data_IF_983761616211
#
_entry.id   IF_983761616211
#
_cell.length_a   1.000
_cell.length_b   1.000
_cell.length_c   1.000
_cell.angle_alpha   90.00
_cell.angle_beta   90.00
_cell.angle_gamma   90.00
#
_symmetry.space_group_name_H-M   'P 1'
#
loop_
_entity.id
_entity.type
_entity.pdbx_description
1 polymer ?
#
# COMPACT_ATOMS: atom_id res chain seq x y z
N UNK A 1 -38.99 -22.87 -3.44
CA UNK A 1 -37.49 -23.63 -4.02
C UNK A 1 -36.76 -21.83 -4.70
N UNK A 2 -36.79 -20.79 -4.33
CA UNK A 2 -36.02 -19.37 -4.87
C UNK A 2 -34.83 -19.72 -5.61
N UNK A 3 -35.39 -19.78 -6.88
CA UNK A 3 -34.38 -19.86 -8.23
C UNK A 3 -32.68 -18.76 -7.65
N UNK A 4 -32.01 -19.77 -8.44
CA UNK A 4 -30.59 -19.00 -8.27
C UNK A 4 -30.31 -17.69 -9.11
N UNK A 5 -31.88 -17.42 -9.82
CA UNK A 5 -31.41 -15.86 -10.51
C UNK A 5 -32.24 -14.99 -9.86
N UNK A 6 -33.26 -15.16 -8.69
CA UNK A 6 -33.73 -14.06 -7.39
C UNK A 6 -32.75 -14.30 -6.22
N UNK A 7 -31.79 -14.86 -6.01
CA UNK A 7 -30.97 -14.91 -5.12
C UNK A 7 -29.93 -13.65 -5.55
N UNK A 8 -29.48 -13.34 -6.92
CA UNK A 8 -28.62 -12.69 -7.41
C UNK A 8 -28.99 -10.99 -7.54
N UNK A 9 -30.81 -11.51 -7.75
CA UNK A 9 -31.33 -9.69 -7.81
C UNK A 9 -31.50 -9.36 -6.48
N UNK A 10 -31.68 -9.92 -5.51
CA UNK A 10 -31.76 -8.97 -4.15
C UNK A 10 -30.20 -8.94 -3.16
N UNK A 11 -29.13 -9.33 -3.95
CA UNK A 11 -27.36 -8.82 -3.66
C UNK A 11 -27.29 -7.58 -4.31
N UNK A 12 -28.14 -7.34 -5.58
CA UNK A 12 -28.08 -6.15 -6.36
C UNK A 12 -28.79 -4.69 -6.06
N UNK A 13 -29.25 -4.58 -4.79
CA UNK A 13 -30.08 -3.55 -4.24
C UNK A 13 -29.64 -2.85 -3.21
N UNK A 14 -29.02 -1.51 -3.28
CA UNK A 14 -28.67 -0.60 -2.24
C UNK A 14 -27.00 -0.42 -1.59
N UNK A 15 -26.35 -1.44 -1.95
CA UNK A 15 -24.87 -1.74 -1.64
C UNK A 15 -23.27 -1.46 -2.13
N UNK A 16 -23.75 -1.39 -3.25
CA UNK A 16 -22.51 -1.30 -4.31
C UNK A 16 -22.33 -0.19 -5.42
N UNK A 17 -22.76 0.74 -5.19
CA UNK A 17 -22.78 2.34 -5.71
C UNK A 17 -22.30 3.23 -5.62
N UNK A 18 -22.62 3.49 -3.97
CA UNK A 18 -22.03 4.90 -2.85
C UNK A 18 -20.94 3.90 -2.08
N UNK A 19 -20.66 3.04 -1.90
CA UNK A 19 -19.31 2.57 -0.98
C UNK A 19 -18.06 2.99 -1.86
N UNK A 20 -17.67 3.03 -3.45
CA UNK A 20 -16.24 2.85 -3.96
C UNK A 20 -15.78 4.10 -3.09
N UNK A 21 -16.44 5.23 -3.61
CA UNK A 21 -15.73 6.45 -3.09
C UNK A 21 -15.98 6.72 -1.81
N UNK A 22 -16.57 6.34 -0.91
CA UNK A 22 -16.80 6.61 0.89
C UNK A 22 -15.71 5.75 1.00
N UNK A 23 -15.72 4.61 0.77
CA UNK A 23 -14.45 3.53 1.48
C UNK A 23 -12.62 4.13 1.19
N UNK A 24 -12.59 4.83 0.17
CA UNK A 24 -11.48 5.32 -0.44
C UNK A 24 -11.06 6.36 0.46
N UNK A 25 -12.22 7.26 0.35
CA UNK A 25 -11.70 8.77 0.93
C UNK A 25 -11.69 8.42 2.79
N UNK A 26 -12.74 7.30 2.89
CA UNK A 26 -12.53 6.71 4.42
C UNK A 26 -10.88 6.93 5.15
N UNK A 27 -10.54 5.67 4.09
CA UNK A 27 -9.24 5.40 4.44
C UNK A 27 -7.93 6.60 3.97
N UNK A 28 -8.25 7.58 3.17
CA UNK A 28 -7.54 9.05 2.85
C UNK A 28 -7.66 9.41 4.43
N UNK A 29 -8.80 9.53 4.79
CA UNK A 29 -9.15 10.38 5.76
C UNK A 29 -8.31 9.84 7.32
N UNK A 30 -8.43 8.55 7.67
CA UNK A 30 -7.12 7.65 8.60
C UNK A 30 -5.76 8.33 8.33
N UNK A 31 -5.46 8.75 7.30
CA UNK A 31 -4.09 8.82 6.50
C UNK A 31 -4.16 10.02 6.82
N UNK A 32 -4.97 11.26 6.62
CA UNK A 32 -4.26 12.52 6.41
C UNK A 32 -4.79 12.96 7.91
N UNK A 33 -5.53 12.73 8.65
CA UNK A 33 -5.39 12.51 10.29
C UNK A 33 -3.85 12.13 11.11
N UNK A 34 -4.07 10.89 10.61
CA UNK A 34 -2.50 10.46 11.19
C UNK A 34 -1.53 10.88 11.28
N UNK A 35 -1.56 12.10 9.57
CA UNK A 35 0.00 12.77 9.55
C UNK A 35 -0.47 13.84 9.75
N UNK A 36 -1.38 14.77 10.15
CA UNK A 36 -1.34 16.01 10.69
C UNK A 36 -1.22 15.79 12.39
N UNK A 37 -1.73 14.66 12.61
CA UNK A 37 -1.08 14.52 14.29
C UNK A 37 0.78 14.43 14.54
N UNK A 38 0.74 13.86 13.63
CA UNK A 38 1.94 13.20 13.49
C UNK A 38 3.06 14.82 13.66
N UNK A 39 2.31 15.59 12.57
CA UNK A 39 3.56 16.90 12.26
C UNK A 39 2.97 17.56 13.52
N UNK A 40 1.91 17.94 13.54
CA UNK A 40 1.74 18.22 15.58
C UNK A 40 2.38 18.25 16.44
N UNK A 41 2.65 16.70 16.69
CA UNK A 41 3.30 16.52 17.33
C UNK A 41 5.07 16.18 18.08
N UNK A 42 5.45 16.59 16.41
CA UNK A 42 7.00 16.59 16.14
C UNK A 42 7.74 18.18 16.01
N UNK A 43 8.71 18.62 16.61
CA UNK A 43 9.63 19.74 16.69
C UNK A 43 9.94 20.48 14.89
N UNK A 44 10.00 20.78 14.27
CA UNK A 44 9.94 21.14 12.97
C UNK A 44 11.28 20.52 12.01
N UNK A 45 11.76 19.64 12.59
CA UNK A 45 12.71 18.79 11.82
C UNK A 45 12.60 17.48 11.17
N UNK A 46 10.91 17.06 11.20
CA UNK A 46 10.35 15.67 10.43
C UNK A 46 9.04 16.32 9.72
N UNK A 47 8.93 17.51 9.38
CA UNK A 47 7.97 17.90 8.61
C UNK A 47 8.05 16.39 6.82
N UNK A 48 6.41 16.09 7.31
CA UNK A 48 5.90 15.36 5.80
C UNK A 48 4.94 16.55 5.33
N UNK A 49 5.25 16.75 3.58
CA UNK A 49 4.28 17.20 3.32
C UNK A 49 3.02 16.42 3.14
N UNK A 50 2.16 17.48 3.41
CA UNK A 50 0.37 16.98 3.64
C UNK A 50 -0.19 16.08 2.55
N UNK A 51 -0.59 15.50 2.69
CA UNK A 51 -0.99 14.40 1.95
C UNK A 51 -2.32 14.77 1.25
N UNK A 52 -2.49 14.25 -0.06
CA UNK A 52 -2.70 15.31 -1.30
C UNK A 52 -4.20 13.93 -2.10
N UNK A 53 -4.93 14.26 -2.47
CA UNK A 53 -6.16 13.39 -2.55
C UNK A 53 -6.63 14.23 -4.30
N UNK A 54 -7.09 13.66 -5.22
CA UNK A 54 -7.72 14.07 -6.48
C UNK A 54 -8.97 13.11 -6.72
N UNK A 55 -9.67 13.57 -7.05
CA UNK A 55 -10.66 12.43 -8.34
C UNK A 55 -11.27 13.24 -9.08
N UNK A 56 -11.32 12.47 -10.17
CA UNK A 56 -11.63 11.92 -11.66
C UNK A 56 -13.06 11.28 -11.78
N UNK A 57 -13.80 12.45 -12.62
CA UNK A 57 -15.09 11.57 -12.80
C UNK A 57 -14.90 11.00 -14.68
N UNK A 58 -15.80 9.86 -14.64
CA UNK A 58 -16.73 9.24 -15.67
C UNK A 58 -16.91 10.63 -16.46
N UNK A 59 -16.31 10.61 -17.68
CA UNK A 59 -17.19 11.74 -18.96
C UNK A 59 -18.99 11.49 -19.29
N UNK A 60 -18.66 10.00 -18.98
CA UNK A 60 -19.82 8.75 -19.96
C UNK A 60 -20.95 9.42 -18.46
N UNK A 61 -20.89 9.08 -17.43
CA UNK A 61 -21.28 8.21 -16.40
C UNK A 61 -21.91 9.59 -15.08
N UNK A 62 -20.95 10.94 -15.32
CA UNK A 62 -20.70 11.66 -14.35
C UNK A 62 -19.76 11.17 -12.90
N UNK A 63 -20.02 9.78 -12.97
CA UNK A 63 -19.43 9.02 -11.71
C UNK A 63 -17.78 9.27 -11.32
N UNK A 64 -17.44 8.81 -9.93
CA UNK A 64 -16.19 9.42 -9.82
C UNK A 64 -15.78 7.66 -10.41
N UNK A 65 -14.87 7.35 -10.96
CA UNK A 65 -13.80 6.04 -11.23
C UNK A 65 -12.90 6.33 -11.26
N UNK A 66 -11.70 7.43 -10.88
CA UNK A 66 -10.50 7.06 -10.82
C UNK A 66 -10.45 8.72 -8.86
N UNK A 67 -9.73 7.50 -7.96
CA UNK A 67 -9.46 8.26 -6.82
C UNK A 67 -7.92 8.16 -6.65
N UNK A 68 -6.92 9.24 -6.80
CA UNK A 68 -5.78 9.36 -6.69
C UNK A 68 -5.54 9.95 -5.28
N UNK A 69 -4.10 9.17 -4.32
CA UNK A 69 -4.09 9.95 -3.27
C UNK A 69 -2.31 9.56 -2.78
N UNK A 70 -1.85 10.50 -2.67
CA UNK A 70 -0.78 10.35 -1.70
C UNK A 70 -0.19 11.22 -0.69
N UNK A 71 0.72 9.91 -0.22
CA UNK A 71 1.45 10.43 1.54
C UNK A 71 2.60 10.26 1.45
N UNK A 72 3.22 11.08 1.99
CA UNK A 72 5.24 11.20 2.39
C UNK A 72 5.24 10.20 3.79
N UNK A 73 6.34 9.41 3.60
CA UNK A 73 6.77 8.65 4.53
C UNK A 73 8.07 9.52 4.99
N UNK A 74 8.15 9.61 6.71
CA UNK A 74 9.46 10.52 7.44
C UNK A 74 10.47 9.65 6.69
N UNK A 75 11.66 10.41 6.66
CA UNK A 75 13.01 9.57 6.07
C UNK A 75 13.65 8.55 7.60
N UNK A 76 14.13 7.06 7.78
CA UNK A 76 14.92 6.71 8.57
C UNK A 76 16.58 7.46 8.90
N UNK A 77 16.87 7.71 7.97
CA UNK A 77 18.07 8.90 8.01
C UNK A 77 18.22 9.98 7.30
N UNK A 78 19.37 10.59 7.74
CA UNK A 78 19.30 11.91 7.42
C UNK A 78 20.27 11.75 5.54
N UNK A 79 19.76 12.31 4.73
CA UNK A 79 20.05 12.21 3.27
C UNK A 79 19.41 11.06 2.71
N UNK A 80 18.57 10.04 3.24
CA UNK A 80 18.23 8.79 2.54
C UNK A 80 17.18 9.92 1.24
N UNK A 81 16.80 9.15 0.64
CA UNK A 81 15.86 9.99 -0.74
C UNK A 81 14.46 10.14 0.19
N UNK A 82 13.86 10.40 0.34
CA UNK A 82 12.46 10.97 0.41
C UNK A 82 11.45 9.21 0.09
N UNK A 83 10.46 8.50 0.87
CA UNK A 83 9.83 7.94 0.29
C UNK A 83 8.19 8.50 0.08
N UNK A 84 7.44 7.85 -1.26
CA UNK A 84 5.93 8.70 -0.99
C UNK A 84 5.01 7.34 -1.44
N UNK A 85 4.41 7.09 -0.50
CA UNK A 85 3.55 6.15 -1.36
C UNK A 85 2.24 6.83 -1.79
N UNK A 86 2.03 6.33 -3.35
CA UNK A 86 0.96 6.97 -4.08
C UNK A 86 -0.01 5.66 -4.39
N UNK A 87 -1.59 6.09 -4.21
CA UNK A 87 -2.71 4.71 -4.28
C UNK A 87 -3.69 5.60 -5.29
N UNK A 88 -3.67 4.45 -6.30
CA UNK A 88 -4.83 5.03 -7.39
C UNK A 88 -5.53 3.57 -7.61
N UNK A 89 -7.38 4.35 -7.34
CA UNK A 89 -8.01 3.47 -7.16
C UNK A 89 -9.35 3.71 -8.27
N UNK A 90 -9.16 2.81 -9.10
CA UNK A 90 -10.35 3.10 -10.34
C UNK A 90 -11.26 1.91 -10.26
N UNK A 91 -12.40 2.47 -10.69
CA UNK A 91 -13.56 1.57 -11.14
C UNK A 91 -13.75 2.01 -12.36
N UNK A 92 -13.88 0.67 -12.88
CA UNK A 92 -14.78 -0.05 -14.23
C UNK A 92 -16.55 -0.06 -14.51
N UNK A 93 -17.12 0.37 -15.24
CA UNK A 93 -18.55 0.40 -14.79
C UNK A 93 -18.83 -0.41 -15.78
N UNK A 94 -18.04 -1.48 -16.82
CA UNK A 94 -18.20 -2.65 -17.50
C UNK A 94 -18.10 -4.00 -17.07
N UNK A 95 -18.95 -4.91 -17.24
CA UNK A 95 -19.20 -5.65 -16.36
C UNK A 95 -19.73 -6.74 -17.63
N UNK A 96 -18.53 -7.89 -17.14
CA UNK A 96 -17.32 -7.99 -16.79
C UNK A 96 -16.81 -7.54 -17.91
N UNK A 97 -15.57 -7.26 -17.28
CA UNK A 97 -14.36 -6.51 -17.75
C UNK A 97 -13.63 -7.13 -18.62
N UNK A 98 -13.55 -7.02 -20.14
CA UNK A 98 -12.92 -7.65 -21.03
C UNK A 98 -11.07 -6.93 -21.11
N UNK A 99 -10.27 -7.81 -21.83
CA UNK A 99 -9.00 -7.60 -21.68
C UNK A 99 -8.50 -6.09 -22.60
N UNK A 100 -9.56 -5.96 -23.38
CA UNK A 100 -9.64 -4.57 -24.05
C UNK A 100 -9.77 -3.49 -23.47
N UNK A 101 -11.17 -3.92 -22.77
CA UNK A 101 -11.39 -2.43 -21.96
C UNK A 101 -10.36 -2.48 -21.00
N UNK A 102 -9.74 -3.88 -20.15
CA UNK A 102 -8.82 -3.39 -18.95
C UNK A 102 -7.62 -2.55 -19.64
N UNK A 103 -6.73 -2.53 -20.91
CA UNK A 103 -6.06 -2.28 -21.72
C UNK A 103 -5.83 -0.62 -21.80
N UNK A 104 -7.17 -0.49 -22.30
CA UNK A 104 -7.94 1.02 -22.38
C UNK A 104 -7.46 2.06 -21.14
N UNK A 105 -7.56 1.05 -20.39
CA UNK A 105 -8.49 1.81 -19.07
C UNK A 105 -7.13 2.04 -18.39
N UNK A 106 -6.34 0.83 -18.33
CA UNK A 106 -4.82 1.11 -17.85
C UNK A 106 -3.86 2.46 -18.47
N UNK A 107 -3.78 2.72 -19.75
CA UNK A 107 -3.11 3.54 -20.41
C UNK A 107 -3.72 5.14 -19.79
N UNK A 108 -5.34 4.97 -19.49
CA UNK A 108 -5.31 5.78 -18.58
C UNK A 108 -4.95 6.67 -17.27
N UNK A 109 -5.10 5.34 -16.40
CA UNK A 109 -4.78 5.25 -15.23
C UNK A 109 -3.36 6.06 -15.06
N UNK A 110 -2.21 5.07 -15.92
CA UNK A 110 -0.86 5.38 -15.83
C UNK A 110 -0.52 6.76 -16.05
N UNK A 111 -1.22 7.46 -17.38
CA UNK A 111 -1.33 9.02 -17.16
C UNK A 111 -1.29 9.52 -16.53
N UNK A 112 -2.63 9.61 -15.78
CA UNK A 112 -2.98 10.39 -14.62
C UNK A 112 -2.23 10.23 -13.66
N UNK A 113 -1.39 9.09 -13.32
CA UNK A 113 -0.28 8.62 -12.44
C UNK A 113 0.70 9.57 -12.27
N UNK A 114 1.20 9.62 -13.73
CA UNK A 114 2.74 10.11 -14.16
C UNK A 114 2.11 11.32 -13.64
N UNK A 115 1.04 12.00 -14.03
CA UNK A 115 1.23 13.38 -14.12
C UNK A 115 0.94 13.92 -12.80
N UNK A 116 -0.33 12.99 -11.85
CA UNK A 116 0.20 13.41 -10.14
C UNK A 116 0.93 13.39 -9.45
N UNK A 117 2.32 12.85 -10.01
CA UNK A 117 3.94 12.17 -9.32
C UNK A 117 4.96 13.34 -10.08
N UNK A 118 4.27 14.02 -10.76
CA UNK A 118 5.91 15.15 -11.63
C UNK A 118 5.87 16.10 -10.85
N UNK A 119 5.16 16.61 -9.54
CA UNK A 119 5.99 17.31 -8.45
C UNK A 119 6.49 16.49 -7.21
N UNK A 120 6.66 15.20 -7.92
CA UNK A 120 7.73 14.40 -6.74
C UNK A 120 8.45 13.67 -7.17
N UNK A 121 9.46 14.00 -8.21
CA UNK A 121 10.05 13.96 -8.85
C UNK A 121 11.31 13.90 -7.90
N UNK A 122 12.41 13.05 -7.70
CA UNK A 122 13.29 12.78 -6.58
C UNK A 122 13.03 12.09 -5.50
N UNK A 123 11.54 11.37 -5.00
CA UNK A 123 11.22 10.95 -4.16
C UNK A 123 11.01 9.32 -4.83
N UNK A 124 11.51 8.36 -3.81
CA UNK A 124 11.47 7.28 -4.11
C UNK A 124 9.50 6.65 -4.13
N UNK A 125 9.27 6.80 -5.22
CA UNK A 125 7.98 6.27 -5.55
C UNK A 125 7.39 5.07 -5.14
N UNK A 126 6.18 4.36 -4.65
CA UNK A 126 5.50 3.11 -4.26
C UNK A 126 4.31 3.36 -4.79
N UNK A 127 4.07 2.89 -6.09
CA UNK A 127 2.85 2.57 -6.43
C UNK A 127 1.87 1.65 -6.06
N UNK A 128 0.43 1.99 -5.51
CA UNK A 128 -0.36 0.92 -5.59
C UNK A 128 -1.53 1.24 -6.37
N UNK A 129 -1.53 0.00 -7.58
CA UNK A 129 -2.80 0.78 -8.58
C UNK A 129 -4.19 -0.62 -8.14
N UNK A 130 -5.16 -0.09 -7.63
CA UNK A 130 -6.52 -0.85 -8.00
C UNK A 130 -7.35 -1.18 -8.96
N UNK A 131 -7.26 -1.71 -9.60
CA UNK A 131 -8.27 -2.07 -11.10
C UNK A 131 -9.75 -2.82 -10.26
N UNK A 132 -10.69 -1.90 -9.99
CA UNK A 132 -11.75 -2.67 -9.35
C UNK A 132 -13.24 -2.44 -10.75
N UNK A 133 -13.67 -3.99 -10.43
CA UNK A 133 -14.73 -3.89 -11.73
C UNK A 133 -15.65 -5.10 -11.06
N UNK A 134 -16.57 -6.09 -11.74
CA UNK A 134 -17.61 -6.19 -11.10
C UNK A 134 -17.68 -7.97 -12.54
N UNK A 135 -16.22 -8.32 -12.20
CA UNK A 135 -15.99 -9.36 -12.68
C UNK A 135 -15.20 -9.37 -13.53
N UNK A 136 -14.24 -10.20 -14.63
CA UNK A 136 -12.98 -10.01 -15.33
C UNK A 136 -13.52 -11.41 -16.07
N UNK A 137 -12.79 -11.30 -17.60
CA UNK A 137 -13.27 -12.59 -18.42
C UNK A 137 -11.49 -12.52 -18.28
N UNK A 138 -11.72 -13.75 -19.36
CA UNK A 138 -10.19 -14.71 -19.33
C UNK A 138 -9.46 -13.37 -20.25
N UNK A 139 -8.40 -13.72 -20.03
CA UNK A 139 -7.31 -11.90 -21.03
C UNK A 139 -6.88 -11.09 -19.94
N UNK A 140 -7.85 -10.89 -18.97
CA UNK A 140 -7.21 -9.85 -18.04
C UNK A 140 -6.41 -10.10 -17.04
N UNK A 141 -6.29 -11.00 -16.80
CA UNK A 141 -5.00 -11.54 -15.28
C UNK A 141 -3.94 -11.60 -15.98
N UNK A 142 -3.54 -12.33 -17.60
CA UNK A 142 -2.60 -12.20 -18.33
C UNK A 142 -2.39 -10.79 -18.44
N UNK A 143 -2.74 -9.90 -18.67
CA UNK A 143 -2.46 -8.33 -19.45
C UNK A 143 -2.34 -7.70 -17.91
N UNK A 144 -2.98 -7.96 -16.69
CA UNK A 144 -2.72 -7.53 -15.47
C UNK A 144 -0.61 -7.83 -15.35
N UNK A 145 -0.59 -9.20 -15.54
CA UNK A 145 0.19 -9.83 -15.26
C UNK A 145 1.66 -9.31 -16.57
N UNK A 146 1.34 -8.76 -17.53
CA UNK A 146 1.99 -8.50 -18.61
C UNK A 146 2.87 -6.70 -18.40
N UNK A 147 1.83 -6.30 -17.47
CA UNK A 147 2.00 -4.98 -16.90
C UNK A 147 2.63 -4.85 -15.64
N UNK A 148 2.16 -5.73 -14.45
CA UNK A 148 3.55 -5.97 -13.53
C UNK A 148 4.97 -6.21 -14.04
N UNK A 149 4.69 -7.44 -14.96
CA UNK A 149 5.91 -7.64 -15.71
C UNK A 149 7.18 -6.24 -16.03
N UNK A 150 5.83 -5.55 -16.89
CA UNK A 150 6.65 -4.04 -17.49
C UNK A 150 7.43 -3.10 -16.15
N UNK A 151 6.77 -2.76 -15.36
CA UNK A 151 7.07 -2.34 -14.16
C UNK A 151 8.41 -2.66 -13.46
N UNK A 152 8.20 -4.02 -12.95
CA UNK A 152 9.67 -5.05 -12.77
C UNK A 152 11.05 -4.50 -13.98
N UNK A 153 10.64 -4.92 -14.84
CA UNK A 153 11.79 -4.93 -15.69
C UNK A 153 12.10 -3.18 -16.16
N UNK A 154 11.36 -2.12 -16.00
CA UNK A 154 11.55 -0.86 -15.89
C UNK A 154 12.47 -0.42 -14.65
N UNK A 155 12.47 -0.64 -13.45
CA UNK A 155 12.82 -0.64 -12.20
C UNK A 155 11.21 0.40 -11.63
N UNK A 156 10.34 0.49 -11.94
CA UNK A 156 9.11 1.26 -11.49
C UNK A 156 8.97 0.27 -10.42
N UNK A 157 8.61 1.31 -9.24
CA UNK A 157 7.88 0.55 -7.59
C UNK A 157 6.24 0.65 -7.88
N UNK A 158 5.73 -0.04 -9.00
CA UNK A 158 4.24 0.06 -8.88
C UNK A 158 3.84 -1.44 -9.21
N UNK A 159 2.34 -1.71 -8.41
CA UNK A 159 1.58 -2.96 -9.20
C UNK A 159 0.20 -2.78 -8.92
N UNK A 160 0.00 -3.32 -10.15
CA UNK A 160 -1.69 -3.30 -10.45
C UNK A 160 -2.36 -4.81 -9.97
N UNK A 161 -3.32 -4.42 -9.29
CA UNK A 161 -4.32 -5.22 -8.66
C UNK A 161 -5.83 -5.68 -9.38
N UNK A 162 -6.02 -5.89 -9.49
CA UNK A 162 -7.40 -6.83 -9.97
C UNK A 162 -8.41 -6.81 -8.37
N UNK A 163 -9.33 -6.26 -8.32
CA UNK A 163 -10.42 -6.32 -7.31
C UNK A 163 -11.87 -6.51 -7.86
N UNK A 164 -12.17 -8.43 -7.99
CA UNK A 164 -13.52 -8.19 -8.35
C UNK A 164 -14.65 -8.03 -7.21
N UNK A 165 -15.22 -6.73 -7.24
CA UNK A 165 -16.06 -6.34 -6.61
C UNK A 165 -17.36 -6.97 -5.99
N UNK A 166 -17.66 -8.33 -6.89
CA UNK A 166 -18.41 -9.47 -6.34
C UNK A 166 -18.26 -10.14 -5.02
N UNK A 167 -16.66 -10.24 -4.65
CA UNK A 167 -16.48 -10.97 -3.82
C UNK A 167 -15.21 -10.57 -2.77
N UNK A 168 -15.23 -9.08 -2.98
CA UNK A 168 -14.17 -8.22 -2.23
C UNK A 168 -14.49 -6.77 -2.14
N UNK A 169 -14.66 -6.33 -1.01
CA UNK A 169 -14.15 -4.80 -0.48
C UNK A 169 -13.58 -4.26 -1.03
N UNK A 170 -13.42 -3.46 -2.28
CA UNK A 170 -12.17 -2.55 -2.63
C UNK A 170 -10.97 -1.83 -0.90
N UNK A 171 -11.83 -1.39 -0.15
CA UNK A 171 -11.76 -0.41 0.75
C UNK A 171 -10.83 -1.88 1.87
N UNK A 172 -11.45 -2.77 2.22
CA UNK A 172 -10.22 -3.81 3.02
C UNK A 172 -9.35 -4.39 1.89
N UNK A 173 -9.13 -4.02 0.74
CA UNK A 173 -8.22 -4.52 0.24
C UNK A 173 -6.83 -3.42 0.07
N UNK A 174 -7.34 -2.19 -0.46
CA UNK A 174 -6.22 -1.26 0.06
C UNK A 174 -5.68 -1.24 1.02
N UNK A 175 -7.15 -1.39 2.65
CA UNK A 175 -6.50 -1.35 4.01
C UNK A 175 -5.53 -1.76 4.20
N UNK A 176 -5.67 -3.35 3.95
CA UNK A 176 -4.97 -4.57 4.43
C UNK A 176 -3.67 -4.66 3.41
N UNK A 177 -3.57 -4.42 2.27
CA UNK A 177 -2.16 -4.08 1.87
C UNK A 177 -1.20 -3.00 2.12
N UNK A 178 -1.83 -1.64 2.54
CA UNK A 178 -1.02 -0.65 3.47
C UNK A 178 -0.31 -0.92 4.33
N UNK A 179 -1.49 -1.89 5.50
CA UNK A 179 -1.04 -1.71 6.74
C UNK A 179 0.04 -3.14 6.29
N UNK A 180 -0.52 -4.50 5.59
CA UNK A 180 0.87 -4.92 5.26
C UNK A 180 2.63 -4.35 4.86
N UNK A 181 2.54 -3.01 4.49
CA UNK A 181 3.45 -2.52 3.35
C UNK A 181 4.32 -2.13 4.65
N UNK A 182 3.46 -0.70 5.07
CA UNK A 182 4.11 0.09 6.48
C UNK A 182 4.49 -0.67 7.55
N UNK A 183 3.81 -1.96 7.64
CA UNK A 183 3.95 -2.68 8.77
C UNK A 183 5.36 -3.84 8.45
N UNK A 184 5.32 -4.49 7.64
CA UNK A 184 6.29 -5.12 7.07
C UNK A 184 7.79 -3.98 7.21
N UNK A 185 7.86 -2.84 6.62
CA UNK A 185 8.85 -2.12 6.65
C UNK A 185 9.58 -1.69 8.75
N UNK A 186 8.39 -1.26 9.07
CA UNK A 186 8.70 -1.38 10.13
C UNK A 186 9.26 -2.38 11.27
N UNK A 187 8.85 -3.21 10.89
CA UNK A 187 9.65 -4.88 11.33
C UNK A 187 10.64 -5.26 10.75
N UNK A 188 10.89 -4.82 10.02
CA UNK A 188 12.30 -4.77 9.10
C UNK A 188 13.52 -3.84 9.86
N UNK A 189 13.10 -2.71 10.21
CA UNK A 189 13.79 -1.43 10.59
C UNK A 189 13.96 -2.20 12.30
N UNK A 190 13.10 -2.78 13.17
CA UNK A 190 13.24 -3.17 14.33
C UNK A 190 14.02 -4.16 14.50
N UNK A 191 13.81 -5.38 13.62
CA UNK A 191 14.70 -6.42 13.33
C UNK A 191 15.75 -5.96 13.18
N UNK A 192 16.64 -5.07 12.48
CA UNK A 192 17.64 -4.39 12.16
C UNK A 192 18.57 -3.77 13.04
N UNK A 193 17.52 -3.22 14.06
CA UNK A 193 17.93 -2.30 15.36
C UNK A 193 18.60 -3.14 16.52
N UNK A 194 18.26 -4.70 16.79
CA UNK A 194 18.88 -5.91 17.45
C UNK A 194 17.40 -6.61 18.02
N UNK A 195 16.46 -6.78 16.57
CA UNK A 195 15.64 -7.58 16.84
C UNK A 195 15.37 -8.85 17.94
N UNK A 196 15.25 -8.58 19.25
CA UNK A 196 14.86 -9.47 20.16
C UNK A 196 15.40 -8.79 21.52
N UNK A 197 16.54 -7.67 21.72
CA UNK A 197 16.76 -7.31 22.86
C UNK A 197 15.92 -5.90 23.49
N UNK A 198 15.57 -6.45 24.77
CA UNK A 198 14.52 -5.84 25.54
C UNK A 198 15.36 -4.60 26.03
N UNK A 199 14.98 -3.51 25.85
CA UNK A 199 15.67 -2.38 26.30
C UNK A 199 16.80 -1.29 25.52
N UNK A 200 16.40 -1.69 23.99
CA UNK A 200 16.55 -0.75 22.60
C UNK A 200 15.89 0.71 23.39
N UNK A 201 16.52 2.01 23.14
CA UNK A 201 15.61 2.96 22.91
C UNK A 201 15.98 3.43 21.86
N UNK A 202 15.01 4.00 21.15
CA UNK A 202 14.95 4.60 19.69
C UNK A 202 14.21 6.06 20.15
N UNK A 203 15.26 6.92 19.03
CA UNK A 203 15.23 8.33 18.86
C UNK A 203 15.46 9.19 17.73
N UNK A 204 15.02 10.35 17.55
CA UNK A 204 14.57 10.95 16.16
C UNK A 204 14.38 10.40 14.88
N UNK A 205 15.23 10.52 13.89
CA UNK A 205 14.62 10.20 12.77
C UNK A 205 13.93 8.47 12.65
N UNK A 206 14.25 7.67 13.57
CA UNK A 206 14.44 5.97 13.44
C UNK A 206 12.70 6.22 14.33
N UNK A 207 12.76 6.90 14.92
CA UNK A 207 11.29 7.08 16.24
C UNK A 207 10.01 7.76 15.10
N UNK A 208 10.36 8.61 15.14
CA UNK A 208 9.74 9.57 13.74
C UNK A 208 9.11 8.29 12.80
N UNK A 209 9.53 7.36 12.28
CA UNK A 209 9.13 6.67 11.12
C UNK A 209 8.10 5.66 12.15
N UNK A 210 8.62 5.25 13.27
CA UNK A 210 8.25 3.83 13.86
C UNK A 210 6.67 4.50 14.08
N UNK A 211 6.92 6.14 14.97
CA UNK A 211 5.33 6.68 15.33
C UNK A 211 4.58 6.95 13.85
N UNK A 212 4.82 7.11 12.78
CA UNK A 212 4.23 7.75 11.59
C UNK A 212 3.69 6.57 11.27
N UNK A 213 4.31 5.37 11.40
CA UNK A 213 3.89 3.57 10.68
C UNK A 213 2.64 3.36 12.10
N UNK A 214 3.00 3.52 13.42
CA UNK A 214 1.97 3.00 13.89
C UNK A 214 0.91 4.04 14.29
N UNK A 215 0.77 5.09 13.82
CA UNK A 215 -0.03 6.50 14.01
C UNK A 215 -1.15 5.82 12.77
N UNK A 216 -0.80 5.57 11.26
CA UNK A 216 -1.31 5.22 10.29
C UNK A 216 -2.29 3.78 10.07
N UNK A 217 -1.11 2.76 10.70
CA UNK A 217 -1.61 1.32 10.84
C UNK A 217 -2.80 1.14 11.90
N UNK A 218 -2.51 1.93 13.03
CA UNK A 218 -3.41 2.26 14.00
C UNK A 218 -4.90 2.87 13.41
N UNK A 219 -4.90 3.84 13.24
CA UNK A 219 -6.14 4.72 12.11
C UNK A 219 -6.62 3.77 11.61
N UNK A 220 -6.06 2.79 10.69
CA UNK A 220 -6.73 1.94 9.49
C UNK A 220 -6.77 0.70 10.34
N UNK A 221 -6.59 0.35 11.48
CA UNK A 221 -7.09 -0.84 12.48
C UNK A 221 -7.99 -0.78 13.37
N UNK A 222 -7.47 0.13 14.08
CA UNK A 222 -8.45 -0.08 15.86
C UNK A 222 -7.84 1.72 16.63
N UNK A 223 -8.58 2.54 16.69
CA UNK A 223 -8.50 3.66 16.89
C UNK A 223 -8.38 3.48 18.54
N UNK A 224 -8.58 2.71 19.55
CA UNK A 224 -8.23 1.94 20.80
C UNK A 224 -6.74 2.15 20.48
N UNK A 225 -6.06 1.28 19.94
CA UNK A 225 -4.34 1.61 19.83
C UNK A 225 -3.78 2.93 19.38
N UNK A 226 -4.23 3.67 18.68
CA UNK A 226 -4.02 5.03 17.71
C UNK A 226 -4.20 6.04 19.11
N UNK A 227 -4.96 6.19 20.25
CA UNK A 227 -4.67 6.73 21.42
C UNK A 227 -3.09 6.57 22.35
N UNK A 228 -2.97 4.91 22.43
CA UNK A 228 -2.11 4.65 23.24
C UNK A 228 -0.37 5.71 22.19
N UNK A 229 -0.68 5.49 21.23
CA UNK A 229 0.39 5.76 20.02
C UNK A 229 0.96 7.09 20.01
N UNK A 230 -0.81 8.08 19.97
CA UNK A 230 -0.55 9.43 20.37
C UNK A 230 0.26 9.82 21.31
N UNK A 231 0.34 8.96 22.82
CA UNK A 231 0.96 9.49 23.82
C UNK A 231 1.92 8.95 24.02
N UNK A 232 2.50 7.77 23.15
CA UNK A 232 4.31 7.35 23.17
C UNK A 232 4.76 8.63 21.61
N UNK A 233 3.96 8.94 20.73
CA UNK A 233 4.66 9.56 19.55
C UNK A 233 5.15 10.92 20.81
N UNK A 234 4.61 11.90 21.37
CA UNK A 234 4.98 12.61 22.60
C UNK A 234 5.80 12.73 23.34
N UNK A 235 6.21 11.37 23.57
CA UNK A 235 7.96 11.39 24.33
C UNK A 235 8.81 11.31 23.33
N UNK A 236 9.87 11.92 23.84
CA UNK A 236 11.52 12.21 22.94
C UNK A 236 12.24 10.66 22.40
N UNK A 237 11.53 9.74 23.10
CA UNK A 237 12.35 8.85 22.97
C UNK A 237 11.42 7.15 23.66
N UNK A 238 11.25 6.61 23.05
CA UNK A 238 10.55 4.99 23.43
C UNK A 238 11.53 3.87 23.12
N UNK A 239 11.21 2.43 24.07
CA UNK A 239 11.87 1.47 23.80
C UNK A 239 11.36 1.04 22.56
N UNK A 240 12.00 0.11 21.35
CA UNK A 240 11.78 -1.08 21.03
C UNK A 240 10.88 -1.53 20.57
N UNK A 241 10.88 -2.89 21.90
CA UNK A 241 9.44 -3.42 22.38
C UNK A 241 8.59 -2.82 22.72
N UNK A 242 8.03 -1.63 22.44
CA UNK A 242 6.74 -1.02 22.72
C UNK A 242 6.47 -1.01 21.09
N UNK A 243 7.09 -0.54 20.53
CA UNK A 243 6.44 -0.35 19.01
C UNK A 243 6.52 -2.14 18.32
N UNK A 244 7.31 -2.82 19.08
CA UNK A 244 6.68 -4.51 18.51
C UNK A 244 5.42 -4.76 19.49
N UNK A 245 5.28 -4.42 20.04
CA UNK A 245 3.80 -4.76 20.85
C UNK A 245 2.44 -3.80 20.58
N UNK A 246 3.07 -2.86 19.86
CA UNK A 246 1.65 -2.21 19.56
C UNK A 246 1.58 -3.00 17.53
N UNK A 247 2.75 -2.90 16.90
CA UNK A 247 2.62 -3.60 15.62
C UNK A 247 1.67 -5.30 16.21
N UNK A 248 2.19 -6.29 17.13
CA UNK A 248 1.76 -7.14 17.43
C UNK A 248 -0.06 -7.14 17.46
N UNK A 249 -0.40 -5.83 18.43
CA UNK A 249 -1.84 -5.87 18.65
C UNK A 249 -2.19 -5.60 17.47
N UNK A 250 -1.87 -4.90 16.62
CA UNK A 250 -2.38 -4.56 15.16
C UNK A 250 -2.53 -5.61 14.58
N UNK A 251 -2.02 -6.83 14.54
CA UNK A 251 -1.83 -7.81 13.81
C UNK A 251 -0.91 -7.61 12.76
N UNK A 252 0.04 -7.02 12.72
CA UNK A 252 1.04 -6.84 12.10
C UNK A 252 2.09 -7.78 12.53
N UNK A 253 2.72 -8.93 11.93
CA UNK A 253 3.26 -9.68 12.49
C UNK A 253 4.73 -9.51 11.57
N UNK A 254 5.91 -10.05 11.74
CA UNK A 254 7.10 -10.37 11.15
C UNK A 254 6.78 -11.05 9.86
N UNK A 255 7.44 -9.85 8.61
CA UNK A 255 8.03 -11.16 7.62
C UNK A 255 7.87 -12.19 7.96
N UNK A 256 7.29 -12.73 7.21
CA UNK A 256 7.50 -14.69 6.75
C UNK A 256 8.46 -14.64 5.97
N UNK A 257 9.58 -15.15 7.04
CA UNK A 257 10.89 -15.66 6.50
C UNK A 257 10.76 -17.16 5.59
N UNK A 258 10.86 -16.62 4.21
CA UNK A 258 11.51 -17.96 3.14
C UNK A 258 12.10 -18.66 4.25
N UNK A 259 11.82 -20.27 4.43
CA UNK A 259 12.94 -20.88 4.39
C UNK A 259 13.90 -21.13 3.47
N UNK A 260 14.60 -21.28 3.13
CA UNK A 260 15.38 -21.61 1.91
C UNK A 260 15.37 -22.63 1.56
N UNK A 261 13.95 -23.33 1.07
CA UNK A 261 13.87 -24.61 0.02
C UNK A 261 14.73 -24.89 -0.69
N UNK A 262 15.83 -25.34 -0.51
CA UNK A 262 16.70 -26.00 -1.78
C UNK A 262 15.79 -27.53 -1.63
N UNK A 263 15.29 -27.31 -2.89
CA UNK A 263 14.62 -28.32 -3.34
C UNK A 263 14.88 -28.76 -5.09
N UNK A 264 15.67 -29.85 -5.45
CA UNK A 264 15.76 -30.43 -6.65
C UNK A 264 14.66 -31.83 -6.49
N UNK A 265 14.38 -32.29 -7.29
CA UNK A 265 13.58 -33.47 -7.46
C UNK A 265 12.07 -33.25 -6.93
N UNK A 266 11.08 -33.29 -7.45
CA UNK A 266 10.62 -34.45 -8.60
C UNK A 266 9.21 -34.13 -9.31
N UNK A 267 8.89 -35.07 -9.92
CA UNK A 267 7.26 -34.56 -10.85
C UNK A 267 6.09 -34.92 -10.09
N UNK A 268 4.77 -34.28 -10.49
CA UNK A 268 3.58 -35.00 -10.05
C UNK A 268 3.06 -33.44 -9.67
N UNK A 269 1.99 -33.88 -11.10
CA UNK A 269 0.35 -33.06 -11.41
C UNK A 269 -0.38 -32.63 -9.59
N UNK A 270 -1.06 -31.03 -10.54
CA UNK A 270 -2.08 -31.28 -9.85
C UNK A 270 -2.53 -30.33 -8.42
N UNK A 271 -2.24 -28.93 -8.26
CA UNK A 271 -3.09 -27.83 -7.04
C UNK A 271 -2.80 -26.61 -8.00
N UNK A 272 -4.00 -26.49 -7.21
CA UNK A 272 -4.63 -25.05 -7.20
C UNK A 272 -3.96 -23.83 -7.28
N UNK A 273 -4.00 -22.89 -8.10
CA UNK A 273 -3.17 -21.77 -8.33
C UNK A 273 -3.58 -20.53 -6.37
N UNK A 274 -2.43 -20.85 -5.50
CA UNK A 274 -1.91 -20.01 -4.12
C UNK A 274 -2.61 -18.77 -4.67
N UNK A 275 -3.30 -17.93 -4.51
CA UNK A 275 -3.10 -16.29 -4.31
C UNK A 275 -2.30 -15.67 -2.86
N UNK A 276 -0.82 -15.75 -2.61
CA UNK A 276 -0.17 -15.24 -1.50
C UNK A 276 1.33 -15.05 -1.79
N UNK A 277 1.66 -15.02 -2.32
CA UNK A 277 3.16 -15.37 -1.61
C UNK A 277 4.16 -14.16 -2.30
N UNK A 278 3.68 -13.62 -3.11
CA UNK A 278 4.20 -12.01 -3.70
C UNK A 278 4.35 -10.91 -3.25
N UNK A 279 3.76 -10.81 -1.76
CA UNK A 279 4.06 -9.47 -0.87
C UNK A 279 5.17 -8.83 0.04
N UNK A 280 6.21 -10.05 0.08
CA UNK A 280 7.03 -9.78 1.13
C UNK A 280 8.57 -8.56 0.56
N UNK A 281 8.40 -8.37 -1.12
CA UNK A 281 9.12 -7.36 -1.55
C UNK A 281 9.02 -6.26 -1.85
N UNK A 282 9.61 -5.32 -1.65
CA UNK A 282 9.48 -3.96 -2.09
C UNK A 282 10.44 -4.56 -3.51
N UNK A 283 9.44 -4.19 -4.66
CA UNK A 283 10.27 -4.65 -5.70
C UNK A 283 11.53 -4.49 -6.62
N UNK A 284 12.22 -3.44 -5.74
CA UNK A 284 13.45 -2.85 -5.75
C UNK A 284 13.90 -3.07 -3.81
N UNK A 285 14.63 -3.50 -3.71
CA UNK A 285 15.56 -2.94 -2.51
C UNK A 285 16.09 -2.09 -2.09
N UNK A 286 15.49 -0.99 -1.18
CA UNK A 286 16.19 0.18 -0.77
C UNK A 286 17.89 -0.08 -0.45
N UNK A 287 18.69 -0.32 -1.19
CA UNK A 287 19.71 -0.49 -1.04
C UNK A 287 20.85 -1.28 -2.27
N UNK A 288 20.56 -1.66 -2.97
CA UNK A 288 20.67 -2.48 -4.12
C UNK A 288 21.58 -1.33 -5.45
N UNK A 289 21.69 -0.05 -5.18
CA UNK A 289 22.25 1.05 -6.00
C UNK A 289 23.56 1.58 -5.06
N UNK A 290 24.20 0.31 -4.28
CA UNK A 290 25.63 1.00 -3.71
C UNK A 290 26.61 -0.01 -4.56
N UNK A 291 27.17 0.60 -5.34
CA UNK A 291 29.10 0.28 -6.26
C UNK A 291 28.89 0.40 -7.55
N UNK A 292 28.86 1.96 -8.06
CA UNK A 292 29.43 2.21 -9.17
C UNK A 292 29.76 3.80 -8.90
N UNK A 293 30.27 4.27 -8.66
CA UNK A 293 31.01 5.48 -8.68
C UNK A 293 32.43 5.12 -7.66
N UNK A 294 33.14 4.74 -8.33
CA UNK A 294 35.04 5.45 -7.96
C UNK A 294 35.32 6.84 -8.71
N UNK A 295 35.57 7.37 -8.15
CA UNK A 295 36.12 9.35 -8.16
C UNK A 295 37.26 8.60 -8.84
N UNK A 296 37.36 8.97 -10.19
CA UNK A 296 38.94 9.38 -10.72
C UNK A 296 38.89 11.04 -10.16
N UNK A 297 40.20 10.94 -9.15
CA UNK A 297 40.44 12.61 -9.08
C UNK A 297 41.58 12.85 -10.03
N UNK A 298 42.06 14.45 -10.41
CA UNK A 298 42.64 14.57 -11.44
C UNK A 298 42.47 14.88 -13.00
#
# INVERSE_FOLDING_TARGET
MVSASERYKTLSTSGGLDGFSEAVRSIFEGIRAAANYFDYSKPSSSYTPKPRVEVYRSRRTGEENLILFKFYIPETRVGQTPSVVIVAAYRSFNKPVSKFIFERSWRYIWRTVEEFTEEDRGFEEHIFIYFAGEGFRAGVEEAKRAVNGGFKESGVNAKVRLVDLRFRSLGDTIRRDLIRYLGSRAWRLIESLGGGRDGVKVRGSVKSFLDFVALIVSRLTDLSVYRDVQDISKRGEALLSVYRAILEKLSVGPPKRRSGGSERSGGGSGERPGVSADLDRPLIEPGALSDRFIPVAE
#
